data_IF_927962935078
#
_entry.id   IF_927962935078
#
_cell.length_a   1.000
_cell.length_b   1.000
_cell.length_c   1.000
_cell.angle_alpha   90.00
_cell.angle_beta   90.00
_cell.angle_gamma   90.00
#
_symmetry.space_group_name_H-M   'P 1'
#
loop_
_entity.id
_entity.type
_entity.pdbx_description
1 polymer ?
#
# COMPACT_ATOMS: atom_id res chain seq x y z
N UNK A 1 -11.54 -7.14 8.47
CA UNK A 1 -10.71 -7.93 9.19
C UNK A 1 -10.30 -8.28 10.61
N UNK A 2 -10.34 -9.26 11.58
CA UNK A 2 -9.91 -9.55 12.86
C UNK A 2 -8.56 -8.85 13.25
N UNK A 3 -7.97 -7.71 13.87
CA UNK A 3 -6.47 -7.63 14.18
C UNK A 3 -5.21 -9.19 14.48
N UNK A 4 -6.69 -10.17 15.01
CA UNK A 4 -5.75 -10.99 15.90
C UNK A 4 -5.43 -12.32 14.45
N UNK A 5 -6.19 -11.87 13.46
CA UNK A 5 -5.71 -12.74 12.29
C UNK A 5 -4.00 -12.47 11.58
N UNK A 6 -3.12 -11.36 12.40
CA UNK A 6 -2.56 -10.84 12.15
C UNK A 6 -1.11 -11.35 13.00
N UNK A 7 -1.87 -12.44 14.15
CA UNK A 7 -0.62 -12.68 15.38
C UNK A 7 -0.29 -14.09 14.96
N UNK A 8 -1.03 -14.92 13.93
CA UNK A 8 -0.64 -16.13 12.95
C UNK A 8 1.07 -16.02 13.10
N UNK A 9 1.70 -17.09 13.18
CA UNK A 9 3.05 -16.92 13.28
C UNK A 9 3.24 -17.22 11.86
N UNK A 10 2.69 -17.54 10.58
CA UNK A 10 3.11 -17.57 9.33
C UNK A 10 2.73 -16.05 8.82
N UNK A 11 1.87 -15.69 9.34
CA UNK A 11 1.46 -14.20 8.69
C UNK A 11 2.54 -13.03 9.47
N UNK A 12 2.58 -13.23 10.66
CA UNK A 12 4.17 -12.18 11.23
C UNK A 12 5.52 -12.29 10.87
N UNK A 13 5.95 -14.27 10.32
CA UNK A 13 6.97 -14.21 10.01
C UNK A 13 6.73 -13.57 8.68
N UNK A 14 6.01 -14.08 7.50
CA UNK A 14 6.30 -13.21 6.56
C UNK A 14 6.32 -11.62 6.22
N UNK A 15 5.78 -10.86 7.20
CA UNK A 15 5.84 -9.74 7.25
C UNK A 15 6.79 -9.20 7.61
N UNK A 16 7.43 -9.79 8.66
CA UNK A 16 8.45 -9.89 9.07
C UNK A 16 9.98 -9.89 8.42
N UNK A 17 9.55 -11.10 7.63
CA UNK A 17 10.94 -11.17 6.51
C UNK A 17 10.95 -10.58 5.04
N UNK A 18 9.87 -9.80 4.67
CA UNK A 18 9.65 -9.68 3.47
C UNK A 18 10.59 -8.57 3.36
N UNK A 19 11.14 -8.04 1.94
CA UNK A 19 12.09 -6.95 1.63
C UNK A 19 11.19 -6.17 1.55
N UNK A 20 10.31 -5.88 0.75
CA UNK A 20 8.99 -5.25 -0.48
C UNK A 20 7.35 -5.11 0.36
N UNK A 21 6.88 -4.32 0.80
CA UNK A 21 5.31 -4.10 0.64
C UNK A 21 4.90 -3.72 -1.03
N UNK A 22 3.80 -3.82 -1.71
CA UNK A 22 2.52 -2.92 -2.34
C UNK A 22 2.00 -3.46 -1.73
N UNK A 23 1.19 -2.13 -1.28
CA UNK A 23 -0.34 -2.16 -0.12
C UNK A 23 -1.55 -1.13 -1.28
N UNK A 24 -2.34 -1.74 -1.37
CA UNK A 24 -2.97 -1.13 -2.28
C UNK A 24 -4.53 -1.87 -1.55
N UNK A 25 -5.21 -1.53 -0.12
CA UNK A 25 -5.72 -2.58 0.45
C UNK A 25 -6.25 -1.51 1.92
N UNK A 26 -7.61 -1.42 2.08
CA UNK A 26 -8.29 -1.10 3.59
C UNK A 26 -8.85 -2.85 4.04
N UNK A 27 -8.85 -2.99 5.32
CA UNK A 27 -9.18 -4.39 5.72
C UNK A 27 -10.54 -4.47 6.68
N UNK A 28 -11.29 -4.12 5.56
CA UNK A 28 -12.99 -4.03 6.51
C UNK A 28 -13.61 -2.73 5.66
N UNK A 29 -14.95 -3.06 6.49
CA UNK A 29 -16.19 -1.86 6.03
C UNK A 29 -16.07 -0.65 6.87
N UNK A 30 -14.63 0.39 6.03
CA UNK A 30 -14.95 1.67 6.36
C UNK A 30 -15.54 2.19 6.32
N UNK A 31 -16.13 3.48 7.50
CA UNK A 31 -15.34 3.47 8.60
C UNK A 31 -15.57 2.20 10.14
N UNK A 32 -16.70 2.07 9.66
CA UNK A 32 -17.53 1.15 10.62
C UNK A 32 -15.91 0.13 11.27
N UNK A 33 -15.31 -0.67 10.70
CA UNK A 33 -14.59 -1.26 10.46
C UNK A 33 -12.98 -1.17 10.39
N UNK A 34 -12.47 -0.50 11.62
CA UNK A 34 -11.16 0.24 10.88
C UNK A 34 -10.05 -0.87 11.09
N UNK A 35 -9.65 -1.36 12.66
CA UNK A 35 -8.87 -2.02 13.56
C UNK A 35 -7.78 -2.85 12.26
N UNK A 36 -8.61 -3.83 11.74
CA UNK A 36 -7.84 -4.54 10.65
C UNK A 36 -6.68 -3.63 9.85
N UNK A 37 -7.11 -2.67 8.93
CA UNK A 37 -6.37 -1.51 8.32
C UNK A 37 -5.38 -1.50 9.04
N UNK A 38 -5.77 -0.56 10.22
CA UNK A 38 -4.53 0.03 11.54
C UNK A 38 -3.27 -0.94 12.07
N UNK A 39 -4.03 -2.32 12.30
CA UNK A 39 -2.97 -3.20 12.22
C UNK A 39 -2.10 -3.55 11.63
N UNK A 40 -2.74 -4.03 10.07
CA UNK A 40 -2.08 -4.19 8.91
C UNK A 40 -0.68 -3.13 8.73
N UNK A 41 -1.15 -1.83 8.90
CA UNK A 41 -0.13 -0.46 8.67
C UNK A 41 0.82 -0.76 10.03
N UNK A 42 0.55 -0.99 10.93
CA UNK A 42 1.19 -1.06 12.13
C UNK A 42 2.24 -2.13 12.02
N UNK A 43 2.01 -3.20 11.65
CA UNK A 43 2.73 -4.50 11.42
C UNK A 43 4.06 -4.06 10.36
N UNK A 44 3.23 -3.78 9.09
CA UNK A 44 4.10 -3.12 7.75
C UNK A 44 4.96 -2.20 8.41
N UNK A 45 4.87 -1.14 9.08
CA UNK A 45 5.72 0.24 9.80
C UNK A 45 6.50 -0.62 10.29
N UNK A 46 6.19 -1.73 11.19
CA UNK A 46 7.53 -2.32 12.28
C UNK A 46 8.73 -2.80 11.43
N UNK A 47 8.23 -3.46 10.41
CA UNK A 47 9.49 -3.74 9.33
C UNK A 47 10.50 -2.78 8.92
N UNK A 48 11.66 -1.93 9.69
CA UNK A 48 12.20 -1.00 9.33
C UNK A 48 13.28 -1.23 7.57
N UNK A 49 13.34 -2.68 7.58
CA UNK A 49 14.37 -2.79 6.22
C UNK A 49 13.37 -2.83 5.18
N UNK A 50 12.04 -2.95 5.36
CA UNK A 50 11.52 -3.28 4.03
C UNK A 50 11.34 -2.06 3.12
N UNK A 51 11.35 -1.94 1.73
CA UNK A 51 10.66 -0.94 1.07
C UNK A 51 8.98 -0.88 1.14
N UNK A 52 8.35 0.36 1.29
CA UNK A 52 7.27 -0.07 1.72
C UNK A 52 6.21 1.09 0.45
N UNK A 53 5.48 0.21 -0.52
CA UNK A 53 4.94 0.76 -1.46
C UNK A 53 3.54 1.20 -1.35
N UNK A 54 3.10 2.35 -0.68
CA UNK A 54 1.34 2.43 -0.56
C UNK A 54 0.58 3.37 -1.72
N UNK A 55 -0.33 2.27 -2.35
CA UNK A 55 -1.19 2.64 -3.54
C UNK A 55 -2.46 2.67 -2.81
N UNK A 56 -3.27 3.50 -4.19
CA UNK A 56 -4.82 3.06 -3.51
C UNK A 56 -5.16 4.77 -2.91
N UNK A 57 -6.40 5.46 -3.15
CA UNK A 57 -6.15 6.67 -2.26
C UNK A 57 -7.15 6.27 -0.58
N UNK A 58 -7.85 4.85 -0.66
CA UNK A 58 -8.35 5.14 0.44
C UNK A 58 -7.17 4.15 1.40
N UNK A 59 -6.32 3.44 0.88
CA UNK A 59 -5.28 2.95 1.52
C UNK A 59 -3.95 4.01 2.26
N UNK A 60 -4.06 5.20 1.22
CA UNK A 60 -3.52 6.59 1.74
C UNK A 60 -3.99 7.18 3.16
N UNK A 61 -4.79 7.68 2.31
CA UNK A 61 -6.20 8.64 3.06
C UNK A 61 -6.20 7.58 4.80
N UNK A 62 -6.57 6.29 4.85
CA UNK A 62 -6.98 5.79 6.09
C UNK A 62 -5.46 5.20 6.78
N UNK A 63 -4.39 5.37 6.10
CA UNK A 63 -3.13 5.22 6.96
C UNK A 63 -2.34 6.50 7.42
N UNK A 64 -3.00 7.71 6.57
CA UNK A 64 -3.21 8.64 7.17
C UNK A 64 -4.08 9.33 8.55
N UNK A 65 -5.13 8.69 8.67
CA UNK A 65 -6.24 8.85 9.58
C UNK A 65 -5.76 8.38 10.58
N UNK A 66 -5.66 6.85 10.68
CA UNK A 66 -5.14 6.18 11.59
C UNK A 66 -4.06 5.75 12.39
N UNK A 67 -2.87 6.28 11.28
CA UNK A 67 -1.75 5.96 11.67
C UNK A 67 -0.94 7.34 11.29
N UNK A 68 -1.36 8.14 11.42
CA UNK A 68 -0.31 9.60 11.11
C UNK A 68 1.12 9.64 11.37
N UNK A 69 1.20 9.33 12.67
CA UNK A 69 2.52 9.54 12.55
C UNK A 69 3.37 8.14 11.58
N UNK A 70 2.72 7.24 11.50
CA UNK A 70 3.22 6.32 10.18
C UNK A 70 3.68 7.13 8.93
N UNK A 71 2.35 7.44 8.47
CA UNK A 71 2.28 8.05 7.59
C UNK A 71 3.06 9.49 7.21
N UNK A 72 3.69 10.60 8.36
CA UNK A 72 4.38 11.33 8.15
C UNK A 72 5.89 10.82 8.23
N UNK A 73 6.19 9.98 9.08
CA UNK A 73 7.73 9.45 8.99
C UNK A 73 8.15 9.04 7.79
N UNK A 74 7.19 8.08 6.67
CA UNK A 74 7.43 7.89 5.52
C UNK A 74 7.11 9.39 4.55
N UNK A 75 6.98 10.73 4.86
CA UNK A 75 7.40 11.50 3.67
C UNK A 75 9.18 11.63 3.48
N UNK A 76 9.71 11.24 4.46
CA UNK A 76 10.93 11.47 4.71
C UNK A 76 11.49 9.94 4.45
N UNK A 77 10.94 9.04 4.30
CA UNK A 77 11.90 7.67 4.55
C UNK A 77 11.81 7.59 2.87
N UNK A 78 13.16 7.22 2.22
CA UNK A 78 13.55 7.24 1.27
C UNK A 78 13.24 5.31 0.55
N UNK A 79 12.85 4.67 1.48
CA UNK A 79 12.00 3.29 1.33
C UNK A 79 10.55 3.53 1.44
N UNK A 80 10.40 4.54 1.77
CA UNK A 80 8.63 4.68 1.52
C UNK A 80 8.12 5.57 0.22
N UNK A 81 6.97 5.14 -0.40
CA UNK A 81 6.25 5.92 -1.73
C UNK A 81 4.74 5.91 -1.70
N UNK A 82 4.56 6.66 -2.03
CA UNK A 82 3.24 7.19 -1.78
C UNK A 82 2.66 7.07 -3.47
N UNK A 83 1.85 5.97 -3.61
CA UNK A 83 1.44 6.07 -5.41
C UNK A 83 0.36 6.90 -5.40
N UNK A 84 0.01 8.00 -6.14
CA UNK A 84 -1.05 8.65 -6.55
C UNK A 84 -1.82 8.24 -7.64
N UNK A 85 -1.43 7.60 -8.77
CA UNK A 85 -2.04 7.48 -9.83
C UNK A 85 -2.96 6.01 -9.97
N UNK A 86 -3.67 5.64 -8.75
CA UNK A 86 -4.88 5.20 -8.35
C UNK A 86 -4.80 3.59 -8.89
N UNK A 87 -5.99 3.61 -9.72
CA UNK A 87 -6.12 2.54 -10.88
C UNK A 87 -5.45 1.96 -11.53
N UNK A 88 -4.79 3.59 -11.93
CA UNK A 88 -3.69 3.08 -13.10
C UNK A 88 -2.25 2.22 -12.77
N UNK A 89 -1.82 1.96 -11.69
CA UNK A 89 -0.71 1.65 -10.79
C UNK A 89 -1.12 0.28 -10.89
N UNK A 90 -2.47 -0.02 -10.79
CA UNK A 90 -2.97 -1.65 -10.77
C UNK A 90 -2.79 -2.06 -12.02
N UNK A 91 -3.60 -1.14 -13.09
CA UNK A 91 -3.62 -2.09 -14.49
C UNK A 91 -1.91 -2.13 -14.86
N UNK A 92 -1.05 -0.69 -14.99
CA UNK A 92 0.51 -1.43 -15.04
C UNK A 92 0.69 -2.50 -14.54
N UNK A 93 0.56 -3.10 -13.37
CA UNK A 93 1.13 -4.08 -12.86
C UNK A 93 0.29 -5.14 -13.48
N UNK A 94 -0.82 -5.68 -13.35
CA UNK A 94 -1.60 -6.14 -14.49
C UNK A 94 -1.20 -6.63 -15.40
N UNK A 95 -0.87 -5.56 -16.26
CA UNK A 95 -0.58 -5.66 -17.50
C UNK A 95 0.93 -6.12 -17.71
N UNK A 96 1.76 -5.88 -16.49
CA UNK A 96 3.22 -6.28 -16.85
C UNK A 96 4.17 -4.46 -17.88
N UNK A 97 3.59 -3.85 -17.82
CA UNK A 97 3.86 -2.45 -18.27
C UNK A 97 3.02 -1.08 -18.60
N UNK A 98 3.41 0.04 -18.45
CA UNK A 98 2.83 0.54 -18.78
C UNK A 98 2.32 1.08 -19.90
N UNK A 99 3.32 0.81 -20.88
CA UNK A 99 3.29 1.25 -22.29
C UNK A 99 1.62 0.90 -22.95
N UNK A 100 1.09 -0.17 -22.58
CA UNK A 100 0.12 -0.67 -23.03
C UNK A 100 -1.47 -0.10 -22.68
N UNK A 101 -1.26 0.79 -21.85
CA UNK A 101 -2.69 1.43 -21.28
C UNK A 101 -2.66 2.50 -22.27
N UNK A 102 -4.05 2.68 -22.50
CA UNK A 102 -4.59 3.53 -23.51
C UNK A 102 -4.38 5.40 -23.65
N UNK A 103 -4.44 5.44 -22.78
CA UNK A 103 -3.80 6.93 -22.42
C UNK A 103 -2.28 7.36 -22.81
N UNK A 104 -1.59 6.51 -22.43
CA UNK A 104 0.58 6.29 -22.66
C UNK A 104 -0.09 6.08 -24.18
N UNK A 105 -0.77 4.74 -24.85
CA UNK A 105 -0.53 4.94 -26.51
C UNK A 105 -0.99 5.77 -27.13
N UNK A 106 -2.00 6.74 -26.76
CA UNK A 106 -2.30 8.10 -27.46
C UNK A 106 -1.29 9.13 -27.62
N UNK A 107 -0.22 8.98 -26.26
CA UNK A 107 0.60 10.12 -26.48
C UNK A 107 1.72 9.79 -27.30
N UNK A 108 2.09 8.34 -27.79
CA UNK A 108 2.69 7.72 -29.21
C UNK A 108 2.38 7.98 -30.56
N UNK A 109 0.92 8.39 -30.72
CA UNK A 109 0.28 8.81 -31.55
C UNK A 109 0.05 10.07 -31.84
N UNK A 110 0.64 11.17 -31.50
CA UNK A 110 0.69 12.68 -31.76
C UNK A 110 2.01 12.65 -31.74
N UNK A 111 2.90 11.87 -31.88
CA UNK A 111 4.86 12.02 -32.35
C UNK A 111 4.88 11.76 -33.82
#
# INVERSE_FOLDING_TARGET
>A
VDPKSYRDEKVSGVIASAGTFFVNAVMGLMPSFWEGSEALYRMIAANRSARKLFAGGDTVQELRNLCPGIYMSGLDDPNTYYFTGGGAVLSAIEQGTPYDMKPIQALFQEI
#
